data_IF_158053071348
#
_entry.id   IF_158053071348
#
_cell.length_a   1.000
_cell.length_b   1.000
_cell.length_c   1.000
_cell.angle_alpha   90.00
_cell.angle_beta   90.00
_cell.angle_gamma   90.00
#
_symmetry.space_group_name_H-M   'P 1'
#
loop_
_entity.id
_entity.type
_entity.pdbx_description
1 polymer ?
#
# COMPACT_ATOMS: atom_id res chain seq x y z
N UNK A 1 -17.76 -16.82 22.90
CA UNK A 1 -17.41 -18.14 23.00
C UNK A 1 -16.64 -18.93 22.65
N UNK A 2 -15.39 -18.86 23.16
CA UNK A 2 -13.77 -19.81 22.92
C UNK A 2 -14.60 -20.82 21.67
N UNK A 3 -14.67 -21.15 20.62
CA UNK A 3 -14.57 -22.49 20.02
C UNK A 3 -13.47 -23.17 20.52
N UNK A 4 -13.24 -24.39 20.54
CA UNK A 4 -12.69 -25.45 21.03
C UNK A 4 -11.88 -25.30 19.94
N UNK A 5 -9.76 -25.69 20.58
CA UNK A 5 -8.93 -25.94 20.01
C UNK A 5 -9.25 -27.67 19.54
N UNK A 6 -9.42 -27.33 17.94
CA UNK A 6 -9.80 -28.85 17.75
C UNK A 6 -8.09 -29.34 17.61
N UNK A 7 -7.69 -30.50 18.35
CA UNK A 7 -6.49 -31.54 18.75
C UNK A 7 -6.03 -31.79 16.91
N UNK A 8 -5.14 -31.32 16.27
CA UNK A 8 -4.49 -31.35 14.76
C UNK A 8 -4.00 -32.91 14.86
N UNK A 9 -4.35 -33.87 13.77
CA UNK A 9 -4.03 -34.80 13.71
C UNK A 9 -2.67 -35.40 14.08
N UNK A 10 -2.07 -36.43 14.00
CA UNK A 10 -0.10 -36.56 14.14
C UNK A 10 -0.12 -36.33 12.45
N UNK A 11 -0.23 -36.79 11.83
CA UNK A 11 -0.30 -36.24 10.16
C UNK A 11 -0.05 -34.82 10.14
N UNK A 12 -1.26 -34.22 10.77
CA UNK A 12 -1.05 -32.79 10.85
C UNK A 12 0.29 -32.26 11.59
N UNK A 13 0.71 -32.69 12.68
CA UNK A 13 1.59 -32.19 13.80
C UNK A 13 2.90 -32.55 12.93
N UNK A 14 2.93 -33.54 11.95
CA UNK A 14 4.38 -33.96 11.13
C UNK A 14 4.58 -33.16 9.99
N UNK A 15 3.23 -32.75 8.97
CA UNK A 15 3.20 -31.98 8.07
C UNK A 15 3.74 -30.35 8.69
N UNK A 16 3.21 -30.05 9.56
CA UNK A 16 3.77 -28.74 10.17
C UNK A 16 5.20 -28.81 10.55
N UNK A 17 5.86 -29.70 11.36
CA UNK A 17 7.41 -30.07 11.48
C UNK A 17 7.96 -29.79 10.39
N UNK A 18 7.57 -30.84 9.81
CA UNK A 18 8.10 -30.98 8.08
C UNK A 18 8.69 -29.64 7.28
N UNK A 19 7.20 -28.86 7.19
CA UNK A 19 7.26 -27.09 6.87
C UNK A 19 8.06 -26.35 7.52
N UNK A 20 8.43 -26.28 8.73
CA UNK A 20 9.31 -25.68 10.02
C UNK A 20 10.60 -25.80 9.47
N UNK A 21 11.10 -27.10 9.00
CA UNK A 21 12.29 -27.23 8.70
C UNK A 21 12.68 -27.22 7.46
N UNK A 22 11.73 -27.36 6.59
CA UNK A 22 12.04 -26.97 4.91
C UNK A 22 12.05 -25.33 4.71
N UNK A 23 11.38 -24.38 5.68
CA UNK A 23 11.42 -23.11 5.62
C UNK A 23 12.55 -22.87 6.52
N UNK A 24 13.18 -23.54 7.12
CA UNK A 24 14.34 -22.93 8.21
C UNK A 24 15.57 -23.27 6.85
N UNK A 25 15.62 -24.58 6.50
CA UNK A 25 16.63 -24.99 5.68
C UNK A 25 16.88 -23.87 4.48
N UNK A 26 15.53 -23.41 3.67
CA UNK A 26 15.62 -22.46 2.54
C UNK A 26 16.02 -20.84 2.86
N UNK A 27 15.72 -20.28 4.13
CA UNK A 27 16.05 -18.90 4.70
C UNK A 27 17.46 -19.08 5.24
N UNK A 28 17.75 -20.09 6.13
CA UNK A 28 18.80 -19.61 7.05
C UNK A 28 20.08 -20.64 6.35
N UNK A 29 20.06 -21.41 5.29
CA UNK A 29 20.85 -22.49 4.64
C UNK A 29 20.83 -21.46 3.36
N UNK A 30 20.38 -22.54 2.43
CA UNK A 30 20.15 -22.79 0.55
C UNK A 30 20.08 -21.05 0.09
N UNK A 31 19.26 -20.04 0.69
CA UNK A 31 19.45 -19.08 -0.22
C UNK A 31 20.80 -18.49 0.34
N UNK A 32 21.10 -18.19 1.54
CA UNK A 32 22.01 -17.59 2.15
C UNK A 32 23.42 -18.17 1.33
N UNK A 33 23.38 -19.28 0.77
CA UNK A 33 24.69 -20.11 0.75
C UNK A 33 24.78 -20.07 -0.83
N UNK A 34 23.67 -20.09 -1.66
CA UNK A 34 23.71 -19.58 -2.78
C UNK A 34 23.79 -17.83 -3.42
N UNK A 35 22.98 -17.28 -2.45
CA UNK A 35 23.69 -15.98 -2.70
C UNK A 35 25.05 -15.24 -3.00
N UNK A 36 26.01 -16.26 -1.71
CA UNK A 36 27.35 -16.23 -1.63
C UNK A 36 28.26 -16.63 -2.74
N UNK A 37 27.27 -17.61 -3.59
CA UNK A 37 27.94 -18.04 -4.78
C UNK A 37 27.69 -17.22 -5.80
N UNK A 38 26.29 -16.43 -5.86
CA UNK A 38 26.72 -14.88 -6.77
C UNK A 38 27.36 -14.18 -6.98
N UNK A 39 27.79 -14.11 -5.38
CA UNK A 39 28.81 -12.26 -5.18
C UNK A 39 29.86 -12.87 -5.40
N UNK A 40 30.66 -14.04 -5.99
CA UNK A 40 31.92 -14.42 -7.23
C UNK A 40 32.02 -13.24 -7.49
N UNK A 41 31.19 -12.83 -8.54
CA UNK A 41 30.98 -11.59 -9.07
C UNK A 41 30.85 -10.07 -8.79
N UNK A 42 31.36 -9.15 -9.38
CA UNK A 42 31.94 -7.86 -8.59
C UNK A 42 30.37 -7.47 -8.75
N UNK A 43 30.07 -6.37 -8.22
CA UNK A 43 28.91 -5.29 -8.07
C UNK A 43 29.47 -4.00 -9.65
N UNK A 44 27.71 -4.10 -10.00
CA UNK A 44 28.09 -3.15 -11.29
C UNK A 44 26.96 -1.83 -10.44
N UNK A 45 28.18 -0.52 -10.55
CA UNK A 45 28.02 0.20 -9.76
C UNK A 45 26.30 1.53 -10.16
N UNK A 46 26.05 1.60 -11.32
CA UNK A 46 25.12 1.83 -11.91
C UNK A 46 24.08 0.92 -12.28
N UNK A 47 23.89 -0.48 -11.47
CA UNK A 47 23.18 -1.57 -11.79
C UNK A 47 21.77 -1.28 -10.46
N UNK A 48 20.85 -0.78 -10.82
CA UNK A 48 19.27 -0.77 -10.37
C UNK A 48 18.93 -1.81 -10.34
N UNK A 49 18.24 -2.86 -8.99
CA UNK A 49 17.29 -3.25 -8.95
C UNK A 49 16.20 -2.71 -8.86
N UNK A 50 15.05 -3.41 -9.10
CA UNK A 50 13.34 -3.54 -8.66
C UNK A 50 12.96 -4.45 -8.32
N UNK A 51 12.75 -5.17 -7.03
CA UNK A 51 12.87 -5.89 -6.62
C UNK A 51 10.96 -6.46 -5.82
N UNK A 52 10.36 -6.58 -6.98
CA UNK A 52 8.83 -6.81 -6.82
C UNK A 52 8.17 -7.98 -6.17
N UNK A 53 8.01 -8.02 -4.94
CA UNK A 53 7.49 -9.14 -3.91
C UNK A 53 5.83 -9.33 -3.97
N UNK A 54 4.76 -8.83 -4.79
CA UNK A 54 4.30 -9.34 -4.77
C UNK A 54 3.12 -9.60 -6.34
N UNK A 55 3.63 -8.81 -7.42
CA UNK A 55 3.37 -8.82 -8.85
C UNK A 55 3.76 -9.65 -9.40
N UNK A 56 3.65 -9.51 -10.81
CA UNK A 56 4.12 -9.86 -12.39
C UNK A 56 4.59 -8.73 -12.35
N UNK A 57 4.36 -7.48 -12.46
CA UNK A 57 4.82 -6.59 -13.25
C UNK A 57 5.42 -5.56 -12.37
N UNK A 58 6.03 -4.29 -12.43
CA UNK A 58 5.87 -3.17 -11.36
C UNK A 58 4.93 -2.47 -10.86
N UNK A 59 4.55 -2.83 -9.39
CA UNK A 59 3.57 -1.72 -8.49
C UNK A 59 3.64 -0.61 -9.08
N UNK A 60 2.75 0.44 -8.69
CA UNK A 60 2.82 1.56 -8.64
C UNK A 60 3.87 2.46 -7.87
N UNK A 61 4.01 1.78 -6.77
CA UNK A 61 5.05 2.18 -5.79
C UNK A 61 6.48 2.71 -6.35
N UNK A 62 6.82 1.98 -7.82
CA UNK A 62 8.51 1.68 -8.51
C UNK A 62 7.81 3.36 -9.75
N UNK A 63 6.80 2.60 -10.05
CA UNK A 63 6.81 3.62 -11.68
C UNK A 63 7.40 4.90 -11.63
N UNK A 64 7.24 5.94 -10.62
CA UNK A 64 7.40 7.35 -11.31
C UNK A 64 9.12 7.26 -10.90
N UNK A 65 9.44 6.30 -10.18
CA UNK A 65 11.13 6.45 -10.11
C UNK A 65 11.86 5.80 -10.88
N UNK A 66 11.19 4.19 -11.51
CA UNK A 66 11.49 4.01 -12.54
C UNK A 66 11.51 4.36 -13.98
N UNK A 67 10.57 5.56 -13.96
CA UNK A 67 10.65 6.29 -15.09
C UNK A 67 11.89 7.32 -15.03
N UNK A 68 12.13 8.29 -13.69
CA UNK A 68 12.85 9.34 -13.99
C UNK A 68 14.41 8.56 -13.82
N UNK A 69 14.44 7.37 -13.03
CA UNK A 69 16.00 6.66 -13.44
C UNK A 69 16.21 6.45 -14.83
N UNK A 70 14.84 5.90 -15.64
CA UNK A 70 15.24 5.68 -17.09
C UNK A 70 15.67 6.95 -18.29
N UNK A 71 14.41 8.33 -17.59
CA UNK A 71 14.99 9.71 -18.55
C UNK A 71 16.70 9.71 -17.92
N UNK A 72 16.90 9.16 -16.93
CA UNK A 72 18.32 10.15 -16.87
C UNK A 72 19.52 9.26 -17.30
N UNK A 73 19.57 8.19 -17.97
CA UNK A 73 19.78 7.37 -18.68
C UNK A 73 21.84 7.03 -17.96
N UNK A 74 21.70 7.43 -16.75
CA UNK A 74 22.68 7.37 -15.94
C UNK A 74 22.55 5.94 -15.29
N UNK A 75 21.31 4.66 -14.71
CA UNK A 75 21.60 4.01 -14.47
C UNK A 75 21.33 2.52 -15.15
N UNK A 76 21.47 1.32 -15.19
CA UNK A 76 21.33 0.34 -15.78
C UNK A 76 19.81 -0.54 -15.05
N UNK A 77 18.96 0.12 -15.67
CA UNK A 77 17.47 -0.75 -14.34
C UNK A 77 17.65 -2.27 -14.89
N UNK A 78 16.95 -3.00 -13.72
CA UNK A 78 16.47 -4.21 -13.79
C UNK A 78 15.35 -4.87 -12.54
N UNK A 79 15.32 -5.79 -13.25
CA UNK A 79 13.67 -6.25 -12.55
C UNK A 79 13.59 -7.79 -12.14
N UNK A 80 13.18 -7.66 -10.53
CA UNK A 80 12.79 -9.31 -10.05
C UNK A 80 11.69 -9.60 -9.77
N UNK A 81 10.79 -10.53 -10.32
CA UNK A 81 9.71 -10.88 -9.53
C UNK A 81 9.23 -11.65 -8.51
N UNK A 82 8.95 -11.94 -7.65
CA UNK A 82 9.16 -13.52 -6.59
C UNK A 82 7.74 -13.43 -6.47
N UNK A 83 6.68 -12.81 -6.09
CA UNK A 83 5.13 -13.59 -6.64
C UNK A 83 5.01 -14.17 -5.11
N UNK A 84 5.37 -13.69 -3.64
CA UNK A 84 5.46 -14.78 -2.85
C UNK A 84 4.06 -14.90 -2.64
N UNK A 85 3.05 -14.17 -2.75
CA UNK A 85 1.66 -14.79 -2.15
C UNK A 85 0.77 -15.71 -3.20
N UNK A 86 1.63 -15.69 -4.71
CA UNK A 86 1.16 -16.95 -5.48
C UNK A 86 1.88 -18.14 -5.94
N UNK A 87 3.07 -17.68 -5.96
CA UNK A 87 4.21 -18.63 -6.75
C UNK A 87 4.84 -19.93 -5.32
N UNK A 88 4.89 -21.05 -6.05
CA UNK A 88 5.01 -22.11 -4.97
C UNK A 88 5.95 -23.06 -5.13
N UNK A 89 6.39 -24.09 -4.37
CA UNK A 89 7.78 -24.98 -4.84
C UNK A 89 8.60 -24.73 -5.46
N UNK A 90 8.58 -25.20 -6.34
CA UNK A 90 9.26 -25.38 -7.87
C UNK A 90 9.62 -23.63 -8.43
N UNK A 91 8.54 -23.12 -9.05
CA UNK A 91 8.63 -21.69 -9.84
C UNK A 91 9.48 -20.82 -8.70
N UNK A 92 8.37 -20.73 -7.27
CA UNK A 92 8.96 -19.83 -6.34
C UNK A 92 10.54 -19.80 -5.83
N UNK A 93 11.20 -20.97 -6.09
CA UNK A 93 12.68 -21.24 -5.73
C UNK A 93 13.35 -20.83 -7.12
N UNK A 94 12.77 -20.93 -8.12
CA UNK A 94 13.53 -20.41 -9.83
C UNK A 94 13.15 -18.72 -9.12
N UNK A 95 12.11 -18.38 -9.01
CA UNK A 95 12.27 -16.57 -9.04
C UNK A 95 12.72 -16.08 -8.02
N UNK A 96 13.20 -16.84 -6.47
CA UNK A 96 14.39 -16.45 -5.91
C UNK A 96 15.41 -16.31 -6.23
N UNK A 97 15.94 -17.82 -6.85
CA UNK A 97 17.64 -17.65 -7.60
C UNK A 97 17.51 -16.28 -8.40
N UNK A 98 16.96 -16.25 -9.32
CA UNK A 98 16.90 -14.92 -10.35
C UNK A 98 17.45 -13.88 -9.53
N UNK A 99 16.07 -13.69 -8.30
CA UNK A 99 16.06 -12.46 -7.70
C UNK A 99 17.47 -12.24 -6.99
N UNK A 100 17.81 -13.73 -6.35
CA UNK A 100 19.63 -13.30 -5.49
C UNK A 100 20.67 -13.23 -6.76
N UNK A 101 20.50 -13.16 -7.81
CA UNK A 101 21.13 -13.12 -8.44
C UNK A 101 21.19 -11.82 -9.41
N UNK A 102 20.79 -10.99 -9.60
CA UNK A 102 20.05 -9.34 -9.35
C UNK A 102 20.60 -9.11 -8.32
N UNK A 103 19.69 -9.05 -7.25
CA UNK A 103 20.53 -8.18 -5.70
C UNK A 103 22.15 -8.86 -5.55
N UNK A 104 22.70 -9.76 -5.91
CA UNK A 104 23.79 -9.73 -5.79
C UNK A 104 25.22 -8.54 -6.97
N UNK A 105 24.74 -8.91 -7.90
CA UNK A 105 25.32 -7.95 -8.70
C UNK A 105 24.91 -6.33 -8.74
N UNK A 106 23.83 -6.18 -8.36
CA UNK A 106 23.30 -4.21 -8.39
C UNK A 106 23.44 -3.53 -7.02
N UNK A 107 24.22 -2.62 -7.34
CA UNK A 107 24.46 -1.14 -6.29
C UNK A 107 23.29 -0.91 -5.54
N UNK A 108 22.20 -0.82 -6.01
CA UNK A 108 20.79 -0.44 -5.78
C UNK A 108 19.88 -1.15 -5.55
N UNK A 109 19.49 -1.50 -4.63
CA UNK A 109 17.91 -2.65 -4.83
C UNK A 109 16.78 -1.77 -4.12
N UNK A 110 15.84 -1.63 -5.50
CA UNK A 110 14.22 -1.15 -4.67
C UNK A 110 13.53 -2.15 -4.20
N UNK A 111 12.84 -2.03 -3.11
CA UNK A 111 11.77 -2.97 -2.47
C UNK A 111 10.53 -2.03 -1.60
N UNK A 112 9.24 -2.07 -2.22
CA UNK A 112 7.94 -1.51 -1.67
C UNK A 112 7.52 -2.49 -0.66
N UNK A 113 7.87 -3.61 0.05
CA UNK A 113 7.38 -4.20 0.66
C UNK A 113 7.62 -5.71 1.62
N UNK A 114 7.40 -5.92 3.03
CA UNK A 114 8.36 -7.08 3.47
C UNK A 114 9.36 -8.13 2.43
N UNK A 115 10.70 -8.23 2.57
CA UNK A 115 10.97 -9.34 1.90
C UNK A 115 11.96 -10.10 3.11
N UNK A 116 11.53 -11.30 3.61
CA UNK A 116 12.11 -12.27 4.05
C UNK A 116 13.51 -12.73 3.54
N UNK A 117 13.64 -12.39 1.84
CA UNK A 117 14.64 -12.81 1.00
C UNK A 117 15.64 -11.67 1.34
N UNK A 118 16.02 -10.85 1.47
CA UNK A 118 16.64 -9.76 1.57
C UNK A 118 16.84 -9.85 3.41
N UNK A 119 15.98 -10.02 3.92
CA UNK A 119 16.24 -10.13 5.40
C UNK A 119 16.88 -11.58 5.72
N UNK A 120 17.06 -12.62 4.42
CA UNK A 120 18.17 -14.11 5.24
C UNK A 120 18.90 -14.50 4.30
N UNK A 121 19.37 -12.79 3.76
CA UNK A 121 21.06 -13.14 3.16
C UNK A 121 21.92 -12.44 3.95
N UNK A 122 23.18 -12.67 3.52
CA UNK A 122 24.71 -11.75 4.20
C UNK A 122 24.72 -10.80 3.08
N UNK A 123 23.78 -9.50 3.14
CA UNK A 123 24.05 -8.83 1.96
C UNK A 123 25.45 -8.18 2.01
N UNK A 124 25.43 -7.49 0.93
CA UNK A 124 27.20 -7.07 0.96
C UNK A 124 27.00 -5.53 0.65
N UNK A 125 28.62 -4.87 1.62
CA UNK A 125 28.24 -3.79 2.05
C UNK A 125 28.45 -2.54 0.78
N UNK A 126 28.48 -3.23 -0.53
CA UNK A 126 28.64 -1.87 -1.50
C UNK A 126 27.11 -2.16 -2.18
N UNK A 127 26.04 -3.20 -1.85
CA UNK A 127 24.67 -2.84 -2.46
C UNK A 127 23.88 -1.98 -1.36
N UNK A 128 23.27 -0.97 -1.94
CA UNK A 128 21.94 -0.20 -1.00
C UNK A 128 20.76 -0.56 -0.95
N UNK A 129 20.66 -1.08 -0.44
CA UNK A 129 18.83 -1.44 -0.40
C UNK A 129 17.80 -0.77 0.39
N UNK A 130 16.76 0.09 -0.40
CA UNK A 130 15.81 1.05 -0.35
C UNK A 130 14.59 0.52 -0.27
N UNK A 131 13.89 0.90 0.89
CA UNK A 131 12.47 0.63 0.56
C UNK A 131 11.22 1.62 0.38
N UNK A 132 10.63 1.71 -0.63
CA UNK A 132 9.75 2.89 -0.89
C UNK A 132 8.42 2.42 -0.48
N UNK A 133 7.90 1.83 0.28
CA UNK A 133 6.55 1.45 0.94
C UNK A 133 5.28 1.64 -0.23
N UNK A 134 4.74 0.99 0.10
CA UNK A 134 3.44 1.28 -0.71
C UNK A 134 2.19 1.99 -0.26
N UNK A 135 2.31 2.36 0.82
CA UNK A 135 1.39 3.28 2.07
C UNK A 135 1.81 4.36 1.84
N UNK A 136 0.82 5.60 2.34
CA UNK A 136 1.44 7.07 2.89
C UNK A 136 0.66 6.65 4.19
N UNK A 137 1.36 7.84 4.94
CA UNK A 137 1.20 7.87 6.08
C UNK A 137 1.41 6.85 6.99
N UNK A 138 0.84 6.91 8.18
CA UNK A 138 0.89 5.47 9.46
C UNK A 138 -0.63 5.37 10.31
N UNK A 139 -1.04 4.66 9.64
CA UNK A 139 -2.61 4.12 9.73
C UNK A 139 -3.39 3.09 11.35
N UNK A 140 -3.34 1.88 10.21
CA UNK A 140 -3.59 0.48 11.19
C UNK A 140 -2.02 -0.34 11.00
N UNK A 141 -2.17 -0.67 12.36
CA UNK A 141 -0.84 -1.12 12.94
C UNK A 141 -0.96 -2.25 12.07
N UNK A 142 0.71 -2.36 11.72
CA UNK A 142 1.72 -3.56 10.81
C UNK A 142 3.03 -4.05 11.40
N UNK A 143 3.19 -5.15 10.77
CA UNK A 143 4.44 -5.93 11.02
C UNK A 143 4.80 -6.06 12.52
N UNK A 144 5.57 -5.54 13.50
CA UNK A 144 5.84 -6.34 14.79
C UNK A 144 4.86 -5.43 15.69
N UNK A 145 4.53 -4.10 15.31
CA UNK A 145 3.08 -3.62 16.36
C UNK A 145 2.30 -4.28 16.64
N UNK A 146 1.89 -5.39 15.23
CA UNK A 146 0.78 -6.21 15.38
C UNK A 146 1.06 -7.33 15.95
N UNK A 147 2.43 -8.12 17.05
CA UNK A 147 2.70 -9.31 17.12
C UNK A 147 1.56 -9.59 18.52
N UNK A 148 1.15 -9.02 19.41
CA UNK A 148 0.23 -8.97 20.32
C UNK A 148 -1.29 -9.30 19.49
N UNK A 149 -1.56 -9.06 18.48
CA UNK A 149 -3.20 -9.06 17.98
C UNK A 149 -3.44 -10.48 17.57
N UNK A 150 -4.32 -10.44 16.81
CA UNK A 150 -5.10 -11.62 16.56
C UNK A 150 -4.62 -11.94 14.99
N UNK A 151 -4.49 -10.72 14.36
CA UNK A 151 -4.19 -10.47 13.00
C UNK A 151 -2.43 -10.94 12.80
N UNK A 152 -1.88 -10.35 13.69
CA UNK A 152 -0.58 -10.70 13.61
C UNK A 152 0.76 -11.99 13.81
N UNK A 153 1.76 -11.62 13.38
CA UNK A 153 2.78 -13.01 13.50
C UNK A 153 3.46 -12.91 15.00
N UNK A 154 4.13 -13.71 15.75
CA UNK A 154 3.83 -14.11 16.83
C UNK A 154 5.44 -13.16 16.98
N UNK A 155 5.93 -12.26 18.26
CA UNK A 155 7.32 -11.61 17.75
C UNK A 155 8.61 -13.00 17.81
N UNK A 156 8.08 -13.95 18.26
CA UNK A 156 9.10 -14.94 18.53
C UNK A 156 10.01 -15.43 16.91
N UNK A 157 8.59 -15.77 15.76
CA UNK A 157 8.49 -16.03 14.65
C UNK A 157 9.26 -14.58 13.61
N UNK A 158 8.98 -13.43 14.42
CA UNK A 158 9.73 -12.56 13.48
C UNK A 158 11.01 -11.70 13.67
N UNK A 159 11.46 -12.49 14.89
CA UNK A 159 12.46 -12.76 15.33
C UNK A 159 13.36 -13.67 14.57
N UNK A 160 12.71 -14.88 14.25
CA UNK A 160 13.48 -15.78 14.16
C UNK A 160 13.72 -15.50 12.20
N UNK A 161 12.41 -14.77 11.58
CA UNK A 161 12.38 -14.85 10.41
C UNK A 161 11.79 -13.28 10.11
N UNK A 162 12.97 -12.44 10.42
CA UNK A 162 12.82 -10.63 9.91
C UNK A 162 11.97 -10.54 8.77
N UNK A 163 11.24 -9.45 8.54
CA UNK A 163 10.70 -9.21 6.57
C UNK A 163 11.88 -7.50 6.23
N UNK A 164 12.36 -7.30 7.18
CA UNK A 164 12.57 -5.60 7.11
C UNK A 164 14.08 -6.17 7.87
N UNK A 165 15.07 -6.64 7.71
CA UNK A 165 16.31 -6.61 7.96
C UNK A 165 17.10 -6.62 6.64
N UNK A 166 18.19 -5.89 6.68
CA UNK A 166 19.00 -5.32 6.01
C UNK A 166 18.62 -4.19 4.68
N UNK A 167 17.81 -2.83 5.43
CA UNK A 167 17.31 -2.13 5.00
C UNK A 167 18.16 -0.80 5.44
N UNK A 168 18.83 -0.14 3.97
CA UNK A 168 19.66 1.08 4.39
C UNK A 168 18.67 2.74 4.55
N UNK A 169 17.45 2.63 3.87
CA UNK A 169 16.44 3.56 3.58
C UNK A 169 15.16 2.89 3.78
N UNK A 170 14.00 3.62 4.83
CA UNK A 170 12.79 3.47 4.10
C UNK A 170 12.27 5.04 4.07
N UNK A 171 11.59 5.24 2.94
CA UNK A 171 11.09 6.35 3.01
C UNK A 171 8.99 6.61 3.04
N UNK A 172 9.12 7.71 3.93
CA UNK A 172 8.07 7.74 4.77
C UNK A 172 7.41 9.32 4.42
N UNK A 173 6.19 9.65 4.11
CA UNK A 173 5.60 10.52 4.12
C UNK A 173 5.81 11.77 4.69
N UNK A 174 5.97 11.47 5.92
CA UNK A 174 6.44 12.87 6.99
C UNK A 174 7.16 12.50 8.44
N UNK A 175 7.74 13.40 8.74
CA UNK A 175 8.35 12.87 10.23
C UNK A 175 7.47 12.67 11.46
N UNK A 176 6.10 12.96 11.10
CA UNK A 176 5.55 12.28 12.13
C UNK A 176 5.37 10.77 12.00
N UNK A 177 5.63 9.56 11.36
CA UNK A 177 5.23 8.98 11.20
C UNK A 177 6.22 7.75 11.28
N UNK A 178 7.63 8.29 11.30
CA UNK A 178 8.86 8.07 11.33
C UNK A 178 9.16 6.66 12.50
N UNK A 179 8.60 7.12 13.93
CA UNK A 179 8.41 6.31 14.76
C UNK A 179 7.66 4.97 15.06
N UNK A 180 6.42 5.00 13.86
CA UNK A 180 5.49 3.67 13.68
C UNK A 180 6.14 2.96 12.86
N UNK A 181 6.94 3.16 11.94
CA UNK A 181 7.74 2.68 10.82
C UNK A 181 9.34 1.85 11.62
N UNK A 182 9.72 2.93 12.33
CA UNK A 182 10.96 2.35 13.29
C UNK A 182 10.13 0.65 14.20
N UNK A 183 9.40 1.22 15.07
CA UNK A 183 8.60 0.45 15.64
C UNK A 183 8.23 -1.16 14.96
N UNK A 184 7.17 -0.62 13.74
CA UNK A 184 6.91 -1.86 12.93
C UNK A 184 7.92 -2.77 12.27
N UNK A 185 8.71 -2.14 11.75
CA UNK A 185 9.68 -2.79 11.20
C UNK A 185 11.26 -3.33 12.33
N UNK A 186 10.81 -2.69 13.38
CA UNK A 186 11.95 -3.39 14.26
C UNK A 186 13.28 -2.52 13.75
N UNK A 187 13.61 -1.64 13.29
CA UNK A 187 14.45 -0.76 12.85
C UNK A 187 15.30 0.40 13.93
N UNK A 188 16.84 0.69 13.42
CA UNK A 188 17.05 1.20 14.26
C UNK A 188 16.81 2.95 13.76
N UNK A 189 16.98 4.12 14.76
CA UNK A 189 16.60 4.98 14.39
C UNK A 189 17.66 5.54 13.66
N UNK A 190 17.51 6.33 12.01
CA UNK A 190 17.80 6.98 11.11
C UNK A 190 18.07 6.52 10.02
N UNK A 191 17.26 5.15 9.60
CA UNK A 191 16.98 3.82 8.76
C UNK A 191 15.60 4.79 7.68
N UNK A 192 14.43 4.72 8.79
CA UNK A 192 13.23 5.68 8.47
C UNK A 192 13.48 6.91 8.47
N UNK A 193 13.54 7.26 6.99
CA UNK A 193 13.74 9.26 6.81
C UNK A 193 12.50 9.52 6.03
N UNK A 194 11.58 10.77 6.06
CA UNK A 194 10.42 11.96 5.94
C UNK A 194 11.03 12.26 4.45
N UNK A 195 12.03 11.59 3.48
CA UNK A 195 12.04 12.13 2.04
C UNK A 195 10.76 12.14 1.33
N UNK A 196 9.21 11.66 1.70
CA UNK A 196 8.40 11.54 0.89
C UNK A 196 8.23 10.31 0.44
N UNK A 197 7.00 9.75 -0.73
CA UNK A 197 7.05 8.96 -1.11
C UNK A 197 6.51 8.97 -3.00
N UNK A 198 7.75 8.23 -3.55
CA UNK A 198 8.06 8.53 -5.07
C UNK A 198 6.67 8.96 -5.84
N UNK A 199 5.68 7.75 -5.44
CA UNK A 199 4.56 7.63 -6.53
C UNK A 199 3.62 9.00 -6.60
N UNK A 200 3.27 9.62 -4.89
CA UNK A 200 2.77 10.91 -4.85
C UNK A 200 3.33 11.99 -5.87
N UNK A 201 4.11 12.09 -6.28
CA UNK A 201 5.02 13.38 -7.05
C UNK A 201 4.15 13.47 -8.43
N UNK A 202 3.57 11.89 -8.87
CA UNK A 202 2.71 12.62 -10.08
C UNK A 202 1.13 13.72 -10.16
N UNK A 203 0.99 13.85 -8.86
CA UNK A 203 -0.19 14.54 -8.35
C UNK A 203 -0.12 15.75 -8.35
N UNK A 204 1.04 16.08 -8.25
CA UNK A 204 1.54 17.60 -8.50
C UNK A 204 1.89 18.48 -9.88
N UNK A 205 1.58 17.42 -10.73
CA UNK A 205 1.71 17.48 -12.26
C UNK A 205 0.51 17.21 -12.66
N UNK A 206 0.03 18.95 -13.26
CA UNK A 206 -2.03 19.08 -13.43
C UNK A 206 -1.36 18.72 -14.79
N UNK A 207 -0.83 17.99 -15.82
CA UNK A 207 -1.62 17.31 -17.23
C UNK A 207 -1.69 15.73 -16.50
N UNK A 208 -0.67 15.36 -15.87
CA UNK A 208 -1.33 14.06 -15.41
C UNK A 208 -2.50 13.82 -14.49
N UNK A 209 -2.75 14.80 -13.67
CA UNK A 209 -4.02 14.87 -12.94
C UNK A 209 -5.23 15.01 -13.93
N UNK A 210 -5.19 15.97 -14.82
CA UNK A 210 -6.10 15.86 -15.99
C UNK A 210 -6.25 15.08 -16.79
N UNK A 211 -5.37 14.11 -17.25
CA UNK A 211 -5.28 12.78 -18.19
C UNK A 211 -6.01 12.16 -17.07
N UNK A 212 -5.69 12.20 -16.36
CA UNK A 212 -6.64 11.17 -15.45
C UNK A 212 -8.08 11.05 -15.05
N UNK A 213 -8.37 12.20 -14.80
CA UNK A 213 -9.85 12.61 -15.38
C UNK A 213 -10.71 12.03 -16.68
N UNK A 214 -9.51 12.53 -17.58
CA UNK A 214 -10.36 12.38 -18.98
C UNK A 214 -10.48 10.75 -18.98
N UNK A 215 -9.13 9.81 -18.60
CA UNK A 215 -9.78 8.46 -18.67
C UNK A 215 -10.97 7.94 -17.86
N UNK A 216 -11.53 8.55 -16.97
CA UNK A 216 -12.28 8.31 -15.65
C UNK A 216 -13.69 8.60 -16.81
N UNK A 217 -13.83 10.04 -17.48
CA UNK A 217 -15.20 10.27 -18.43
C UNK A 217 -15.11 9.63 -19.94
N UNK A 218 -13.68 8.87 -20.17
CA UNK A 218 -14.11 7.84 -21.01
C UNK A 218 -14.96 6.82 -20.88
N UNK A 219 -14.61 5.94 -19.26
CA UNK A 219 -15.67 4.98 -18.70
C UNK A 219 -16.65 5.40 -18.65
N UNK A 220 -16.78 6.68 -17.77
CA UNK A 220 -18.05 6.73 -17.30
C UNK A 220 -18.42 8.26 -18.04
N UNK A 221 -19.07 8.46 -19.02
CA UNK A 221 -19.27 9.72 -19.43
C UNK A 221 -20.31 10.98 -19.01
N UNK A 222 -21.00 10.19 -18.48
CA UNK A 222 -22.48 10.76 -17.28
C UNK A 222 -21.37 11.61 -16.37
N UNK A 223 -19.82 11.40 -15.93
CA UNK A 223 -19.42 12.07 -14.83
C UNK A 223 -19.17 12.99 -15.29
N UNK A 224 -19.08 13.52 -16.62
CA UNK A 224 -18.41 14.60 -17.19
C UNK A 224 -19.43 15.85 -16.84
N UNK A 225 -18.83 16.94 -16.12
CA UNK A 225 -19.87 17.71 -15.83
C UNK A 225 -20.52 18.07 -14.36
N UNK A 226 -20.51 16.82 -13.68
CA UNK A 226 -21.03 16.02 -12.05
C UNK A 226 -19.57 16.03 -11.41
N UNK A 227 -19.91 16.35 -10.22
CA UNK A 227 -18.88 16.16 -8.86
C UNK A 227 -18.86 14.53 -8.57
N UNK A 228 -17.72 13.85 -8.94
CA UNK A 228 -17.56 12.87 -8.75
C UNK A 228 -17.08 12.23 -6.97
N UNK A 229 -18.42 11.28 -6.66
CA UNK A 229 -17.57 10.66 -5.28
C UNK A 229 -17.28 9.53 -5.56
N UNK A 230 -16.09 9.23 -4.66
CA UNK A 230 -15.30 8.19 -4.52
C UNK A 230 -16.17 7.48 -3.27
N UNK A 231 -16.36 6.07 -3.71
CA UNK A 231 -16.21 5.29 -2.43
C UNK A 231 -15.56 3.94 -2.24
N UNK A 232 -14.16 4.16 -1.54
CA UNK A 232 -13.28 3.40 -1.58
C UNK A 232 -13.36 2.49 -0.08
N UNK A 233 -13.44 1.82 0.38
CA UNK A 233 -13.87 1.13 2.39
C UNK A 233 -12.72 -0.18 2.01
N UNK A 234 -12.18 -0.24 3.18
CA UNK A 234 -11.64 -1.24 3.55
C UNK A 234 -12.20 -2.86 3.41
N UNK A 235 -11.27 -3.79 2.87
CA UNK A 235 -12.24 -4.94 2.93
C UNK A 235 -13.01 -5.58 4.48
N UNK A 236 -13.37 -6.46 4.46
CA UNK A 236 -13.77 -7.34 5.85
C UNK A 236 -13.38 -8.72 5.83
N UNK A 237 -12.51 -9.00 7.01
CA UNK A 237 -12.23 -10.46 7.09
C UNK A 237 -10.39 -10.76 6.87
N UNK A 238 -10.40 -12.02 6.51
CA UNK A 238 -9.37 -12.09 6.11
C UNK A 238 -9.03 -12.60 4.49
N UNK A 239 -7.68 -12.17 4.05
CA UNK A 239 -7.41 -11.94 2.58
C UNK A 239 -8.61 -13.34 1.72
N UNK A 240 -8.04 -14.11 2.53
CA UNK A 240 -8.77 -15.82 1.52
C UNK A 240 -10.08 -15.58 2.02
N UNK A 241 -10.40 -14.93 2.57
CA UNK A 241 -12.93 -14.36 3.26
C UNK A 241 -12.90 -13.11 2.82
N UNK A 242 -11.79 -12.14 1.95
CA UNK A 242 -12.19 -11.04 2.12
C UNK A 242 -14.11 -10.91 1.40
N UNK A 243 -14.58 -9.86 2.31
CA UNK A 243 -15.92 -9.37 1.59
C UNK A 243 -15.92 -7.83 1.79
N UNK A 244 -17.00 -7.31 0.79
CA UNK A 244 -17.07 -5.67 0.96
C UNK A 244 -18.10 -5.45 2.09
N UNK A 245 -18.25 -4.39 2.20
CA UNK A 245 -19.26 -3.50 3.46
C UNK A 245 -20.34 -3.36 2.13
N UNK A 246 -21.24 -4.12 2.40
CA UNK A 246 -22.62 -3.85 1.26
C UNK A 246 -23.97 -2.56 2.27
N UNK A 247 -23.13 -1.47 2.43
CA UNK A 247 -23.84 -0.93 3.40
C UNK A 247 -24.39 0.64 2.73
N UNK A 248 -24.36 0.73 1.13
CA UNK A 248 -24.20 1.67 0.06
C UNK A 248 -25.92 1.49 -0.35
N UNK A 249 -26.69 2.24 -0.26
CA UNK A 249 -28.22 2.14 -0.88
C UNK A 249 -28.04 3.13 -2.54
N UNK A 250 -27.78 2.35 -3.26
CA UNK A 250 -27.63 3.21 -4.28
C UNK A 250 -28.59 3.91 -5.02
N UNK A 251 -29.79 3.57 -4.84
CA UNK A 251 -31.25 3.92 -5.73
C UNK A 251 -31.53 5.21 -4.93
N UNK A 252 -31.45 5.26 -3.32
CA UNK A 252 -31.50 6.22 -2.27
C UNK A 252 -30.24 7.58 -2.64
N UNK A 253 -28.97 6.99 -3.17
CA UNK A 253 -28.30 7.83 -3.24
C UNK A 253 -28.33 8.63 -4.45
N UNK A 254 -28.59 8.00 -5.44
CA UNK A 254 -29.04 8.34 -6.89
C UNK A 254 -30.12 9.17 -6.54
N UNK A 255 -31.50 8.79 -5.75
CA UNK A 255 -32.58 9.80 -5.85
C UNK A 255 -32.07 11.48 -5.03
N UNK A 256 -31.55 10.97 -4.63
CA UNK A 256 -30.38 12.56 -3.76
C UNK A 256 -29.63 13.30 -4.34
N UNK A 257 -28.59 12.43 -4.86
CA UNK A 257 -27.67 13.40 -5.40
C UNK A 257 -27.20 12.66 -7.27
N UNK A 258 -28.48 11.86 -8.20
CA UNK A 258 -27.94 11.99 -9.10
C UNK A 258 -27.89 12.77 -10.48
N UNK A 259 -28.32 14.76 -9.33
CA UNK A 259 -28.94 15.57 -10.79
C UNK A 259 -27.36 15.83 -10.72
N UNK A 260 -26.43 16.00 -10.20
CA UNK A 260 -25.17 17.12 -10.11
C UNK A 260 -24.28 16.35 -9.46
N UNK A 261 -24.15 14.91 -9.13
CA UNK A 261 -23.05 13.64 -8.74
C UNK A 261 -23.15 12.71 -10.08
N UNK A 262 -21.94 11.95 -9.30
CA UNK A 262 -22.06 10.38 -9.83
C UNK A 262 -20.90 9.51 -8.58
N UNK A 263 -21.46 8.46 -8.46
CA UNK A 263 -20.52 7.53 -7.07
C UNK A 263 -19.83 6.65 -7.78
N UNK A 264 -18.23 6.43 -8.11
CA UNK A 264 -17.44 5.14 -8.36
C UNK A 264 -17.04 4.61 -7.13
N UNK A 265 -17.54 3.05 -7.52
CA UNK A 265 -16.92 2.53 -6.30
C UNK A 265 -15.44 2.05 -6.57
N UNK A 266 -14.89 1.68 -5.59
CA UNK A 266 -13.32 1.06 -5.71
C UNK A 266 -13.12 -0.03 -4.85
N UNK A 267 -13.60 -1.32 -4.84
CA UNK A 267 -13.33 -1.99 -4.17
C UNK A 267 -11.74 -2.57 -3.74
N UNK A 268 -11.48 -3.06 -2.92
CA UNK A 268 -10.35 -3.57 -2.32
C UNK A 268 -9.93 -5.03 -3.54
N UNK A 269 -8.71 -5.62 -3.95
CA UNK A 269 -8.30 -6.53 -5.25
C UNK A 269 -8.50 -7.82 -4.46
N UNK A 270 -8.94 -7.95 -3.09
CA UNK A 270 -9.00 -9.14 -2.38
C UNK A 270 -10.66 -9.34 -2.10
N UNK A 271 -11.03 -8.36 -2.55
CA UNK A 271 -13.12 -8.89 -2.39
C UNK A 271 -13.57 -9.37 -4.02
N UNK A 272 -13.86 -10.26 -3.73
CA UNK A 272 -14.41 -11.53 -4.94
C UNK A 272 -15.76 -11.54 -5.48
N UNK A 273 -16.62 -10.78 -4.40
CA UNK A 273 -18.13 -10.51 -4.40
C UNK A 273 -18.39 -9.15 -4.54
N UNK A 274 -18.40 -8.69 -5.67
CA UNK A 274 -18.34 -6.82 -5.70
C UNK A 274 -20.07 -6.89 -5.28
N UNK A 275 -20.62 -5.58 -4.85
CA UNK A 275 -22.06 -5.52 -4.54
C UNK A 275 -22.77 -5.15 -5.67
N UNK A 276 -23.85 -5.80 -5.86
CA UNK A 276 -24.67 -5.00 -7.55
C UNK A 276 -25.23 -3.91 -7.52
N UNK A 277 -25.00 -3.27 -8.26
CA UNK A 277 -25.16 -1.72 -8.47
C UNK A 277 -26.80 -2.28 -9.10
N UNK A 278 -27.93 -1.64 -8.95
CA UNK A 278 -29.26 -1.98 -9.74
C UNK A 278 -29.34 -0.72 -10.93
N UNK A 279 -30.10 -1.63 -11.58
CA UNK A 279 -30.21 -1.06 -12.79
C UNK A 279 -30.59 0.92 -13.12
N UNK A 280 -31.54 1.11 -12.18
CA UNK A 280 -32.07 2.19 -11.45
C UNK A 280 -31.04 3.19 -11.47
N UNK A 281 -30.01 2.63 -10.86
CA UNK A 281 -29.00 2.90 -10.36
C UNK A 281 -28.16 3.04 -11.47
N UNK A 282 -27.98 2.53 -12.85
CA UNK A 282 -26.64 2.65 -13.37
C UNK A 282 -26.09 3.49 -14.03
N UNK A 283 -26.63 4.79 -14.57
CA UNK A 283 -26.50 6.05 -14.79
C UNK A 283 -26.03 7.06 -13.70
N UNK A 284 -25.99 6.59 -12.48
CA UNK A 284 -25.60 7.06 -11.72
C UNK A 284 -24.13 6.47 -10.62
N UNK A 285 -23.95 5.13 -10.58
CA UNK A 285 -23.06 4.30 -10.08
C UNK A 285 -22.41 3.65 -10.58
N UNK A 286 -21.37 3.37 -10.34
CA UNK A 286 -19.91 2.74 -10.97
C UNK A 286 -19.30 1.47 -10.27
N UNK A 287 -19.25 0.06 -10.49
CA UNK A 287 -17.72 -0.40 -9.89
C UNK A 287 -17.04 -0.44 -11.19
N UNK A 288 -15.94 0.38 -10.21
CA UNK A 288 -14.60 0.15 -11.85
C UNK A 288 -13.88 -1.01 -11.71
N UNK A 289 -14.52 -2.47 -11.41
CA UNK A 289 -13.67 -3.20 -11.58
C UNK A 289 -13.47 -3.51 -12.97
N UNK A 290 -12.44 -4.35 -13.18
CA UNK A 290 -12.66 -4.88 -15.08
C UNK A 290 -12.70 -3.50 -15.82
N UNK A 291 -12.50 -2.37 -15.76
CA UNK A 291 -13.02 -0.92 -15.96
C UNK A 291 -11.31 -0.61 -16.67
N UNK A 292 -10.32 -0.99 -16.06
CA UNK A 292 -8.99 -0.28 -15.86
C UNK A 292 -8.56 0.56 -15.78
N UNK A 293 -9.48 1.35 -15.17
CA UNK A 293 -9.25 2.25 -13.67
C UNK A 293 -8.35 2.00 -12.53
N UNK A 294 -7.10 2.80 -12.49
CA UNK A 294 -6.28 3.24 -11.23
C UNK A 294 -6.86 3.51 -9.74
N UNK A 295 -6.33 3.32 -8.69
CA UNK A 295 -6.61 3.80 -7.85
C UNK A 295 -6.35 5.48 -7.86
N UNK A 296 -5.02 6.02 -9.03
CA UNK A 296 -4.46 7.13 -8.33
C UNK A 296 -5.40 7.59 -9.70
N UNK A 297 -6.13 7.46 -11.02
CA UNK A 297 -7.71 7.45 -11.90
C UNK A 297 -8.68 8.34 -10.80
N UNK A 298 -9.00 7.51 -10.06
CA UNK A 298 -9.61 7.72 -9.02
C UNK A 298 -9.55 9.06 -8.51
N UNK A 299 -8.37 9.25 -7.29
CA UNK A 299 -7.48 10.03 -6.56
C UNK A 299 -8.13 11.31 -7.32
N UNK A 300 -7.20 11.20 -8.75
CA UNK A 300 -7.31 12.73 -9.73
C UNK A 300 -8.85 12.56 -9.89
N UNK A 301 -9.55 12.26 -10.34
CA UNK A 301 -10.28 12.69 -10.55
C UNK A 301 -12.00 12.73 -9.09
N UNK A 302 -11.97 12.53 -8.15
CA UNK A 302 -12.43 12.51 -6.86
C UNK A 302 -12.82 13.77 -6.54
N UNK A 303 -13.99 14.28 -6.34
CA UNK A 303 -14.37 15.85 -5.88
C UNK A 303 -14.69 15.47 -4.28
N UNK A 304 -15.09 14.40 -4.04
CA UNK A 304 -15.83 14.12 -2.06
C UNK A 304 -14.91 12.28 -2.29
N UNK A 305 -14.08 11.64 -1.34
CA UNK A 305 -14.00 10.85 -1.29
C UNK A 305 -14.43 10.14 0.46
N UNK A 306 -15.38 9.07 -0.07
CA UNK A 306 -16.28 8.14 1.43
C UNK A 306 -14.98 6.76 1.63
N UNK A 307 -14.36 6.79 2.46
CA UNK A 307 -13.71 5.49 3.15
C UNK A 307 -13.85 5.30 4.53
N UNK A 308 -13.21 4.72 4.91
CA UNK A 308 -13.42 4.30 6.66
C UNK A 308 -12.11 4.21 7.14
N UNK A 309 -11.34 2.98 7.44
CA UNK A 309 -9.91 2.79 7.69
C UNK A 309 -8.67 2.67 6.76
N UNK A 310 -9.15 2.97 5.39
CA UNK A 310 -8.17 2.90 4.59
C UNK A 310 -6.77 3.82 4.52
N UNK A 311 -5.59 3.62 4.22
CA UNK A 311 -4.74 4.69 3.91
C UNK A 311 -4.26 5.26 2.96
N UNK A 312 -5.79 5.19 2.10
CA UNK A 312 -5.49 5.87 0.73
C UNK A 312 -5.98 7.65 0.68
N UNK A 313 -6.89 7.85 2.29
CA UNK A 313 -6.81 9.43 2.76
C UNK A 313 -5.66 10.21 2.82
N UNK A 314 -4.99 9.26 3.09
CA UNK A 314 -3.65 10.37 3.11
C UNK A 314 -2.91 10.98 2.02
N UNK A 315 -3.17 10.47 0.65
CA UNK A 315 -2.65 10.63 -0.78
C UNK A 315 -4.07 11.33 -1.53
N UNK A 316 -5.03 10.95 -0.72
CA UNK A 316 -6.48 11.87 -0.96
C UNK A 316 -6.38 13.29 -0.46
N UNK A 317 -5.40 13.48 0.38
CA UNK A 317 -5.63 14.79 1.41
C UNK A 317 -4.01 16.13 0.59
N UNK A 318 -3.97 14.93 -0.79
CA UNK A 318 -2.77 15.84 -1.17
C UNK A 318 -3.82 17.04 -1.96
N UNK A 319 -4.94 16.50 -2.60
CA UNK A 319 -5.89 17.27 -3.53
C UNK A 319 -6.76 18.69 -2.49
N UNK A 320 -6.21 18.17 -1.27
CA UNK A 320 -7.41 18.83 -0.12
C UNK A 320 -8.76 19.04 -0.36
N UNK A 321 -9.31 17.89 -0.53
CA UNK A 321 -10.58 18.30 -1.05
C UNK A 321 -11.59 16.96 0.24
N UNK A 322 -13.02 16.86 0.24
CA UNK A 322 -13.13 16.95 1.38
C UNK A 322 -13.33 15.48 1.12
N UNK A 323 -13.16 14.63 3.03
CA UNK A 323 -13.26 13.77 3.13
C UNK A 323 -14.16 12.82 3.81
N UNK A 324 -15.54 11.97 3.96
CA UNK A 324 -15.98 11.22 5.02
C UNK A 324 -15.86 10.06 5.20
N UNK A 325 -15.44 9.45 7.01
CA UNK A 325 -15.26 8.50 6.99
C UNK A 325 -16.25 7.28 7.41
N UNK A 326 -16.81 6.55 6.68
CA UNK A 326 -17.88 5.65 6.83
C UNK A 326 -17.60 4.88 7.44
N UNK A 327 -17.85 4.98 8.89
CA UNK A 327 -16.94 3.69 9.75
C UNK A 327 -18.62 3.52 10.88
N UNK A 328 -19.47 2.69 10.25
CA UNK A 328 -20.06 1.97 10.98
C UNK A 328 -19.90 0.58 11.66
N UNK A 329 -18.95 0.06 11.53
CA UNK A 329 -18.60 -1.38 12.30
C UNK A 329 -17.27 -0.87 13.14
N UNK A 330 -17.26 0.22 13.61
CA UNK A 330 -15.68 0.21 14.04
C UNK A 330 -15.09 0.37 15.35
N UNK A 331 -16.29 -0.35 16.41
CA UNK A 331 -15.94 -1.15 17.63
C UNK A 331 -15.30 -2.37 17.33
N UNK A 332 -15.93 -3.45 16.11
CA UNK A 332 -15.44 -4.58 15.83
C UNK A 332 -14.44 -4.56 15.10
N UNK A 333 -14.33 -3.75 14.40
CA UNK A 333 -12.49 -3.50 13.51
C UNK A 333 -11.70 -3.31 14.43
N UNK A 334 -11.77 -1.39 15.05
CA UNK A 334 -10.41 -1.70 16.21
C UNK A 334 -9.99 -2.54 16.98
N UNK A 335 -10.84 -3.82 17.75
CA UNK A 335 -10.34 -5.03 18.33
C UNK A 335 -9.57 -6.09 17.45
N UNK A 336 -9.89 -6.03 16.28
CA UNK A 336 -8.93 -7.03 15.74
C UNK A 336 -7.63 -6.59 15.03
N UNK A 337 -7.40 -5.36 14.74
CA UNK A 337 -5.90 -4.74 13.73
C UNK A 337 -4.96 -3.85 14.40
N UNK A 338 -5.89 -2.75 14.93
CA UNK A 338 -5.70 -1.87 16.28
C UNK A 338 -4.92 0.16 14.79
N UNK A 339 -4.78 0.55 15.85
CA UNK A 339 -4.64 1.88 14.97
C UNK A 339 -3.16 2.18 15.62
N UNK A 340 -2.51 3.31 15.11
CA UNK A 340 -1.13 3.85 15.63
C UNK A 340 -1.77 5.70 16.19
N UNK A 341 -3.01 6.02 15.87
CA UNK A 341 -3.57 7.35 16.84
C UNK A 341 -4.99 6.72 16.75
N UNK A 342 -5.52 7.89 17.67
CA UNK A 342 -7.30 7.71 17.97
C UNK A 342 -8.06 7.88 16.32
N UNK A 343 -8.94 7.10 16.36
CA UNK A 343 -9.60 7.59 15.24
C UNK A 343 -10.48 8.60 15.18
N UNK A 344 -11.16 8.67 16.22
CA UNK A 344 -11.54 10.52 16.21
C UNK A 344 -10.68 11.62 16.19
N UNK A 345 -9.58 11.41 16.47
CA UNK A 345 -8.71 12.72 16.65
C UNK A 345 -7.64 12.86 15.22
N UNK A 346 -7.89 11.95 14.48
CA UNK A 346 -7.02 11.12 12.97
C UNK A 346 -7.86 12.10 11.88
N UNK A 347 -9.15 11.30 11.99
CA UNK A 347 -9.63 11.54 10.83
C UNK A 347 -10.06 13.26 10.28
N UNK A 348 -9.20 13.67 9.23
CA UNK A 348 -9.91 14.59 9.01
C UNK A 348 -11.33 15.52 8.45
N UNK A 349 -12.20 14.45 8.55
CA UNK A 349 -13.51 14.53 7.70
C UNK A 349 -14.53 14.40 9.34
N UNK A 350 -15.99 14.44 8.76
CA UNK A 350 -16.81 13.52 9.87
C UNK A 350 -17.15 12.09 9.74
N UNK A 351 -16.73 11.31 10.84
CA UNK A 351 -17.11 10.06 10.52
C UNK A 351 -18.83 9.99 10.86
N UNK A 352 -19.21 9.07 10.68
CA UNK A 352 -20.86 8.73 10.53
C UNK A 352 -20.73 7.26 10.04
N UNK A 353 -22.08 7.02 10.86
CA UNK A 353 -22.57 5.22 10.81
C UNK A 353 -23.22 4.89 10.29
N UNK A 354 -24.82 5.89 9.02
CA UNK A 354 -25.95 5.26 8.84
C UNK A 354 -25.54 6.14 7.58
N UNK A 355 -26.83 5.37 6.62
CA UNK A 355 -26.62 5.94 5.42
C UNK A 355 -27.29 7.55 5.47
N UNK A 356 -28.42 7.47 6.30
CA UNK A 356 -28.66 9.12 6.66
C UNK A 356 -27.72 9.98 6.79
N UNK A 357 -26.34 9.84 7.94
CA UNK A 357 -26.06 10.51 8.20
C UNK A 357 -24.76 10.79 7.34
N UNK A 358 -24.72 9.43 6.14
CA UNK A 358 -23.89 9.91 5.33
C UNK A 358 -24.23 10.58 3.90
N UNK A 359 -26.12 10.52 3.79
CA UNK A 359 -26.16 12.03 3.09
C UNK A 359 -25.96 13.28 3.83
N UNK A 360 -26.50 13.62 4.73
CA UNK A 360 -26.06 14.78 5.19
C UNK A 360 -24.88 15.18 5.25
N UNK A 361 -23.76 14.97 5.26
CA UNK A 361 -22.50 14.43 5.39
C UNK A 361 -22.02 15.31 3.62
N UNK A 362 -22.59 14.57 3.10
CA UNK A 362 -22.38 14.96 1.52
C UNK A 362 -23.59 16.30 1.19
N UNK A 363 -23.94 16.01 1.56
CA UNK A 363 -24.88 17.61 1.22
C UNK A 363 -23.98 18.81 2.15
N UNK A 364 -23.19 18.67 3.53
CA UNK A 364 -22.61 19.32 4.18
C UNK A 364 -21.50 19.79 3.33
N UNK A 365 -20.39 18.90 2.94
CA UNK A 365 -19.41 18.84 1.81
C UNK A 365 -19.98 20.16 0.82
N UNK A 366 -20.78 19.83 0.16
CA UNK A 366 -20.77 20.53 -0.48
C UNK A 366 -21.47 22.35 -0.57
N UNK A 367 -21.75 22.59 0.49
CA UNK A 367 -22.37 23.54 1.51
C UNK A 367 -21.49 24.56 1.92
N UNK A 368 -20.84 23.60 2.71
CA UNK A 368 -19.72 24.44 3.90
C UNK A 368 -18.44 23.33 4.14
N UNK A 369 -17.81 22.88 3.39
CA UNK A 369 -16.70 22.57 3.47
C UNK A 369 -15.66 23.68 3.72
N UNK A 370 -14.91 23.21 4.75
CA UNK A 370 -13.90 23.62 5.18
C UNK A 370 -12.39 23.13 5.05
N UNK A 371 -11.25 23.50 3.99
CA UNK A 371 -10.61 22.81 3.71
C UNK A 371 -9.28 23.06 5.13
N UNK A 372 -9.07 23.31 6.18
CA UNK A 372 -8.20 23.96 6.91
C UNK A 372 -7.90 22.09 8.04
N UNK A 373 -8.96 21.29 8.01
CA UNK A 373 -8.53 20.10 8.65
C UNK A 373 -7.91 19.09 7.46
N UNK A 374 -8.31 18.74 6.74
CA UNK A 374 -7.65 18.73 5.66
C UNK A 374 -6.44 19.06 5.31
N UNK A 375 -5.91 20.36 5.23
CA UNK A 375 -4.98 20.86 5.56
C UNK A 375 -3.96 20.95 6.16
N UNK A 376 -4.44 20.68 7.75
CA UNK A 376 -3.65 20.15 8.77
C UNK A 376 -3.36 18.53 8.93
N UNK A 377 -4.17 17.79 8.01
CA UNK A 377 -3.91 16.29 8.44
C UNK A 377 -2.65 16.07 6.87
N UNK A 378 -2.64 17.06 6.06
CA UNK A 378 -1.65 16.86 4.72
C UNK A 378 -0.52 17.32 5.27
N UNK A 379 -0.41 18.76 6.06
CA UNK A 379 0.74 18.83 6.87
C UNK A 379 0.93 18.04 8.14
N UNK A 380 0.41 17.38 8.80
CA UNK A 380 1.38 16.52 9.40
C UNK A 380 1.48 15.39 9.22
N UNK A 381 0.75 14.78 8.24
CA UNK A 381 1.10 13.06 8.01
C UNK A 381 1.66 13.13 6.14
N UNK A 382 1.98 14.08 5.18
CA UNK A 382 2.00 14.62 4.15
C UNK A 382 3.30 15.22 4.15
N UNK A 383 3.50 15.87 5.13
CA UNK A 383 4.90 17.36 4.66
C UNK A 383 5.69 16.92 3.93
N UNK A 384 6.55 15.79 3.59
CA UNK A 384 7.47 15.43 2.95
C UNK A 384 7.07 14.64 1.08
N UNK A 385 5.51 14.68 1.15
CA UNK A 385 4.89 14.41 -0.32
C UNK A 385 4.80 16.02 -1.20
N UNK A 386 5.70 16.52 -1.40
CA UNK A 386 5.47 17.53 -1.92
C UNK A 386 5.59 17.96 -3.32
N UNK A 387 5.89 16.79 -4.58
CA UNK A 387 6.27 16.60 -5.70
C UNK A 387 7.92 16.50 -6.01
N UNK A 388 8.46 16.09 -4.86
CA UNK A 388 9.52 16.40 -4.72
C UNK A 388 10.88 14.63 -4.54
N UNK A 389 9.82 13.82 -4.10
CA UNK A 389 10.11 12.87 -3.32
C UNK A 389 11.17 12.19 -3.91
N UNK A 390 10.93 12.00 -5.60
CA UNK A 390 11.75 11.27 -6.54
C UNK A 390 13.00 11.81 -6.49
N UNK A 391 13.00 13.14 -6.33
CA UNK A 391 14.50 13.88 -6.38
C UNK A 391 15.09 13.80 -5.05
N UNK A 392 14.73 13.46 -4.06
CA UNK A 392 15.12 13.60 -3.20
C UNK A 392 15.91 11.95 -2.79
N UNK A 393 14.92 11.16 -3.15
CA UNK A 393 15.78 9.45 -3.34
C UNK A 393 16.54 9.50 -4.47
N UNK A 394 16.61 9.88 -5.49
CA UNK A 394 17.53 10.08 -6.81
C UNK A 394 18.70 10.84 -5.69
N UNK A 395 18.97 11.91 -4.89
CA UNK A 395 19.81 12.43 -4.37
C UNK A 395 20.65 12.03 -3.17
N UNK A 396 19.83 10.91 -2.29
CA UNK A 396 20.35 9.80 -1.69
C UNK A 396 21.20 8.98 -2.24
N UNK A 397 21.15 8.81 -3.83
CA UNK A 397 21.17 7.51 -4.43
C UNK A 397 22.85 7.84 -4.73
N UNK A 398 23.17 9.28 -5.59
CA UNK A 398 23.79 9.92 -5.76
C UNK A 398 25.09 9.95 -4.45
N UNK A 399 24.54 10.10 -3.27
CA UNK A 399 25.60 10.35 -2.09
C UNK A 399 26.11 8.93 -1.97
N UNK A 400 25.35 7.89 -2.04
CA UNK A 400 25.81 6.67 -1.76
C UNK A 400 26.67 6.05 -2.76
N UNK A 401 26.94 7.04 -3.48
CA UNK A 401 27.55 6.68 -4.76
C UNK A 401 28.83 7.14 -4.54
N UNK A 402 29.17 8.01 -3.80
CA UNK A 402 30.21 8.83 -3.48
C UNK A 402 30.96 8.31 -1.95
N UNK A 403 30.29 7.35 -1.56
CA UNK A 403 30.98 7.17 -0.08
C UNK A 403 31.45 5.81 -0.64
#
# INVERSE_FOLDING_TARGET
MYQGAESMSLKGKIKKKLKKVYKYYRYKIYFPKLYKKYCKKPVIDNKVLFLEMRFEELSHSFQRLYEKLEESGEYTLSEAYVRFNFARGKEYTELVKHALQEIASSRFVFVDDASIILSSIPLREETTVINLWHACGAFKKFGRSTATKIFGSSAKELDKYPNYANLDLVTVSSPEVVWAYEEAMNLPEGIVKALGISRTDCFYDQAFVDSRKEKLYDVMPQARGKKVILYAPTFRGRVSTATSPDEIDFIRMKENFGEDHVLVCKLHPFVKEHPVIPDEASDFAMDVEGTGLTIEDLLCSADICISDYSSLVFEYSLFEKPMIFYAYDYDDYCDWRGFYYDYSEFTPGPIVKTQEELMEAIRDCDDHFNPALVKAFKKKFMESCDGHATERIMAYMKEKQMQ
#
